data_IF_852161630697
#
_entry.id   IF_852161630697
#
_cell.length_a   1.000
_cell.length_b   1.000
_cell.length_c   1.000
_cell.angle_alpha   90.00
_cell.angle_beta   90.00
_cell.angle_gamma   90.00
#
_symmetry.space_group_name_H-M   'P 1'
#
loop_
_entity.id
_entity.type
_entity.pdbx_description
1 polymer ?
#
# COMPACT_ATOMS: atom_id res chain seq x y z
N UNK A 1 10.36 -4.11 1.49
CA UNK A 1 9.96 -3.04 0.96
C UNK A 1 9.45 -3.32 -0.76
N UNK A 2 7.83 -2.99 -0.80
CA UNK A 2 7.46 -3.08 -2.11
C UNK A 2 7.72 -1.90 -3.26
N UNK A 3 9.08 -2.09 -4.06
CA UNK A 3 9.77 -0.99 -4.63
C UNK A 3 8.50 -0.50 -5.74
N UNK A 4 8.15 0.96 -6.08
CA UNK A 4 7.61 1.20 -7.41
C UNK A 4 8.44 1.08 -9.17
N UNK A 5 9.72 0.65 -8.45
CA UNK A 5 10.72 -0.34 -10.08
C UNK A 5 9.59 -1.24 -10.65
N UNK A 6 8.98 -1.93 -10.07
CA UNK A 6 8.72 -3.59 -10.11
C UNK A 6 7.86 -3.07 -11.81
N UNK A 7 7.60 -2.41 -12.09
CA UNK A 7 6.64 -1.70 -13.19
C UNK A 7 7.40 -1.51 -14.73
N UNK A 8 9.00 -1.39 -14.39
CA UNK A 8 9.48 -2.16 -15.37
C UNK A 8 10.16 -3.63 -15.64
N UNK A 9 10.94 -4.08 -15.01
CA UNK A 9 11.54 -5.11 -15.15
C UNK A 9 11.07 -6.43 -14.06
N UNK A 10 10.73 -6.16 -12.69
CA UNK A 10 9.94 -6.64 -11.92
C UNK A 10 10.59 -7.89 -11.38
N UNK A 11 11.84 -8.07 -11.58
CA UNK A 11 12.93 -9.13 -10.97
C UNK A 11 12.15 -9.84 -9.69
N UNK A 12 12.44 -8.55 -9.18
CA UNK A 12 12.51 -8.81 -7.29
C UNK A 12 11.10 -9.13 -7.01
N UNK A 13 10.28 -9.37 -7.42
CA UNK A 13 8.68 -10.01 -7.15
C UNK A 13 8.29 -11.72 -7.55
N UNK A 14 9.09 -11.83 -8.08
CA UNK A 14 9.06 -13.13 -9.09
C UNK A 14 8.76 -14.34 -7.77
N UNK A 15 7.71 -15.11 -8.02
CA UNK A 15 7.03 -16.05 -7.30
C UNK A 15 7.26 -17.71 -8.17
N UNK A 16 7.79 -18.52 -7.88
CA UNK A 16 8.06 -19.51 -7.86
C UNK A 16 6.34 -20.72 -8.30
N UNK A 17 6.65 -21.10 -9.37
CA UNK A 17 5.57 -21.74 -9.91
C UNK A 17 6.29 -23.27 -10.16
N UNK A 18 5.57 -24.35 -9.78
CA UNK A 18 6.05 -25.44 -9.90
C UNK A 18 6.10 -25.84 -11.71
N UNK A 19 6.97 -26.32 -12.51
CA UNK A 19 6.73 -26.74 -13.47
C UNK A 19 6.58 -25.74 -14.51
N UNK A 20 6.74 -24.46 -14.30
CA UNK A 20 6.65 -23.46 -15.17
C UNK A 20 7.38 -21.88 -14.88
N UNK A 21 7.47 -21.25 -16.09
CA UNK A 21 8.40 -19.75 -15.39
C UNK A 21 8.05 -19.10 -14.59
N UNK A 22 8.60 -18.64 -13.02
CA UNK A 22 8.27 -17.55 -12.51
C UNK A 22 7.33 -16.59 -12.93
N UNK A 23 6.46 -16.28 -12.44
CA UNK A 23 5.67 -15.36 -12.41
C UNK A 23 5.65 -13.76 -11.60
N UNK A 24 5.28 -12.88 -12.13
CA UNK A 24 5.24 -11.73 -11.14
C UNK A 24 4.49 -11.50 -10.24
N UNK A 25 3.85 -10.95 -9.06
CA UNK A 25 2.97 -10.78 -8.08
C UNK A 25 2.45 -10.05 -9.18
N UNK A 26 0.48 -9.95 -9.05
CA UNK A 26 0.14 -9.56 -9.48
C UNK A 26 -0.61 -8.22 -8.78
N UNK A 27 -1.29 -7.53 -9.37
CA UNK A 27 -1.60 -5.99 -8.63
C UNK A 27 -2.68 -6.38 -7.53
N UNK A 28 -3.16 -7.44 -7.53
CA UNK A 28 -4.04 -7.68 -6.04
C UNK A 28 -2.97 -8.06 -4.96
N UNK A 29 -2.49 -8.95 -5.21
CA UNK A 29 -1.51 -9.27 -4.83
C UNK A 29 -0.50 -8.11 -3.73
N UNK A 30 -0.27 -7.33 -4.76
CA UNK A 30 0.50 -6.24 -4.05
C UNK A 30 -0.26 -5.31 -2.97
N UNK A 31 -2.25 -5.44 -3.55
CA UNK A 31 -2.83 -4.77 -2.89
C UNK A 31 -2.67 -5.36 -1.31
N UNK A 32 -2.95 -6.49 -1.39
CA UNK A 32 -3.37 -7.35 -0.48
C UNK A 32 -1.93 -6.82 0.59
N UNK A 33 -0.66 -6.82 0.09
CA UNK A 33 0.46 -6.65 0.79
C UNK A 33 0.25 -5.53 1.54
N UNK A 34 -0.53 -4.26 0.80
CA UNK A 34 -0.11 -2.96 1.43
C UNK A 34 -1.59 -2.87 2.05
N UNK A 35 -2.09 -3.83 2.74
CA UNK A 35 -3.16 -3.96 3.54
C UNK A 35 -4.27 -3.33 2.72
N UNK A 36 -4.79 -3.49 1.53
CA UNK A 36 -6.16 -2.79 0.76
C UNK A 36 -7.21 -4.23 1.77
N UNK A 37 -8.23 -3.96 1.13
CA UNK A 37 -9.39 -4.88 1.26
C UNK A 37 -9.69 -5.09 0.04
N UNK A 38 -10.01 -6.43 -0.18
CA UNK A 38 -10.31 -7.30 -1.59
C UNK A 38 -11.16 -6.88 -2.30
N UNK A 39 -12.24 -5.72 -2.05
CA UNK A 39 -13.23 -5.25 -2.43
C UNK A 39 -12.43 -3.91 -3.47
N UNK A 40 -11.05 -3.39 -2.83
CA UNK A 40 -10.63 -2.51 -3.59
C UNK A 40 -10.45 -2.69 -5.08
N UNK A 41 -11.13 -1.62 -5.81
CA UNK A 41 -10.68 -1.64 -7.34
C UNK A 41 -9.84 -1.07 -8.06
N UNK A 42 -8.90 -1.82 -8.53
CA UNK A 42 -7.59 -1.36 -9.31
C UNK A 42 -8.63 -0.49 -10.65
N UNK A 43 -8.78 0.47 -11.12
CA UNK A 43 -9.14 1.10 -12.95
C UNK A 43 -8.19 1.09 -13.48
N UNK A 44 -6.91 0.74 -13.09
CA UNK A 44 -5.31 1.15 -13.85
C UNK A 44 -4.73 0.76 -14.45
N UNK A 45 -4.08 0.38 -15.31
CA UNK A 45 -3.51 -1.04 -16.22
C UNK A 45 -2.38 -1.47 -14.75
N UNK A 46 -1.90 -2.53 -14.83
CA UNK A 46 -1.33 -3.49 -13.98
C UNK A 46 0.42 -2.50 -13.70
N UNK A 47 0.73 -2.23 -14.87
CA UNK A 47 1.92 -1.44 -14.95
C UNK A 47 1.63 -0.04 -13.95
N UNK A 48 0.74 0.99 -13.90
CA UNK A 48 0.89 1.88 -13.46
C UNK A 48 0.33 1.23 -11.81
N UNK A 49 -0.69 0.38 -11.32
CA UNK A 49 -1.05 -0.23 -10.20
C UNK A 49 0.30 -0.11 -9.55
N UNK A 50 1.09 -0.85 -10.09
CA UNK A 50 2.62 -1.52 -9.41
C UNK A 50 3.15 0.11 -9.25
N UNK A 51 3.28 0.71 -9.96
CA UNK A 51 4.00 2.40 -9.94
C UNK A 51 3.08 2.90 -8.37
N UNK A 52 1.60 2.62 -8.43
CA UNK A 52 0.81 3.25 -7.84
C UNK A 52 1.29 2.48 -5.93
N UNK A 53 1.09 1.08 -5.98
CA UNK A 53 1.40 0.30 -5.09
C UNK A 53 2.47 0.50 -4.65
N UNK A 54 4.01 0.65 -5.07
CA UNK A 54 4.92 0.91 -4.81
C UNK A 54 5.62 1.96 -4.35
N UNK A 55 4.61 3.21 -4.55
CA UNK A 55 4.76 4.80 -3.66
C UNK A 55 3.79 4.71 -2.93
N UNK A 56 2.97 4.15 -2.27
CA UNK A 56 1.70 3.67 -1.31
C UNK A 56 2.43 3.10 -0.31
N UNK A 57 1.69 3.59 0.96
CA UNK A 57 2.13 3.70 2.52
C UNK A 57 0.76 2.61 2.69
N UNK A 58 2.03 1.61 3.90
CA UNK A 58 0.72 0.34 4.11
C UNK A 58 -0.58 0.74 5.30
N UNK A 59 -1.63 0.92 4.50
CA UNK A 59 -2.85 0.83 5.07
C UNK A 59 -3.22 0.80 6.61
N UNK A 60 -2.94 -0.12 7.22
CA UNK A 60 -3.39 -0.32 8.42
C UNK A 60 -1.89 0.50 9.30
N UNK A 61 -0.87 0.79 8.68
CA UNK A 61 0.30 1.96 9.60
C UNK A 61 -0.54 3.51 9.48
N UNK A 62 -1.16 3.66 8.63
CA UNK A 62 -1.80 5.16 8.00
C UNK A 62 -2.91 5.09 8.82
N UNK A 63 -3.54 4.13 9.36
CA UNK A 63 -5.19 4.11 10.40
C UNK A 63 -4.39 4.40 11.64
N UNK A 64 -3.21 4.00 12.25
CA UNK A 64 -3.36 3.83 13.41
C UNK A 64 -2.28 5.38 13.76
N UNK A 65 -1.41 6.30 12.31
CA UNK A 65 -1.33 7.40 12.29
C UNK A 65 -2.25 8.27 13.34
N UNK A 66 -3.27 7.88 11.79
CA UNK A 66 -4.45 8.94 11.78
C UNK A 66 -5.26 9.05 13.17
N UNK A 67 -5.54 8.20 14.13
CA UNK A 67 -5.58 7.96 15.47
C UNK A 67 -4.51 8.83 16.14
N UNK A 68 -3.40 8.54 15.91
CA UNK A 68 -2.19 9.68 16.54
C UNK A 68 -3.64 11.13 16.46
N UNK A 69 -2.60 11.29 15.33
CA UNK A 69 -3.64 12.85 14.78
C UNK A 69 -4.19 13.09 15.09
N UNK A 70 -5.97 12.04 15.68
CA UNK A 70 -7.00 12.83 15.55
C UNK A 70 -6.80 12.98 17.59
N UNK A 71 -6.14 11.98 18.08
CA UNK A 71 -5.70 12.55 19.84
C UNK A 71 -5.13 14.02 19.97
N UNK A 72 -4.16 14.40 19.02
CA UNK A 72 -4.01 15.68 19.05
C UNK A 72 -5.34 16.96 18.02
N UNK A 73 -5.55 16.60 17.92
CA UNK A 73 -6.27 17.18 16.81
C UNK A 73 -7.87 17.62 18.00
N UNK A 74 -7.74 16.54 18.50
CA UNK A 74 -9.25 16.48 19.63
C UNK A 74 -9.16 17.12 20.68
N UNK A 75 -8.36 17.33 21.32
CA UNK A 75 -7.76 18.04 22.45
C UNK A 75 -8.48 19.26 22.35
N UNK A 76 -9.20 19.45 22.87
CA UNK A 76 -10.28 20.52 22.76
C UNK A 76 -8.77 21.69 23.35
N UNK A 77 -7.93 22.80 22.72
CA UNK A 77 -7.39 24.28 23.00
C UNK A 77 -7.57 24.18 24.71
N UNK A 78 -6.61 24.57 25.59
CA UNK A 78 -6.08 24.18 26.80
C UNK A 78 -6.99 25.65 27.19
N UNK A 79 -8.20 25.77 27.61
CA UNK A 79 -9.26 27.00 27.56
C UNK A 79 -7.95 28.01 27.65
N UNK A 80 -7.81 29.04 27.27
CA UNK A 80 -6.48 30.01 27.66
C UNK A 80 -7.06 31.03 28.74
N UNK A 81 -6.99 30.37 29.45
CA UNK A 81 -6.61 31.26 30.90
C UNK A 81 -5.46 32.46 30.61
N UNK A 82 -6.51 33.57 30.05
CA UNK A 82 -6.03 34.99 30.45
C UNK A 82 -7.07 36.07 29.89
#
# INVERSE_FOLDING_TARGET
TLSARYYKDGAEILVHQENANPRKLTPRECARLMGFPDSFKIPVSNTQAYRQFGNSVVVPLIADIVQEIRNVITIPEPARAI
#
